data_IF_860045501661
#
_entry.id   IF_860045501661
#
_cell.length_a   1.000
_cell.length_b   1.000
_cell.length_c   1.000
_cell.angle_alpha   90.00
_cell.angle_beta   90.00
_cell.angle_gamma   90.00
#
_symmetry.space_group_name_H-M   'P 1'
#
loop_
_entity.id
_entity.type
_entity.pdbx_description
1 polymer ?
#
# COMPACT_ATOMS: atom_id res chain seq x y z
N UNK A 1 -26.41 6.26 22.10
CA UNK A 1 -25.36 5.79 21.53
C UNK A 1 -24.79 7.14 22.08
N UNK A 2 -23.26 6.36 22.88
CA UNK A 2 -22.58 7.31 22.73
C UNK A 2 -21.50 8.05 21.84
N UNK A 3 -21.61 9.18 21.77
CA UNK A 3 -20.51 9.48 20.77
C UNK A 3 -19.49 9.49 21.28
N UNK A 4 -18.55 8.53 20.99
CA UNK A 4 -16.89 8.93 21.55
C UNK A 4 -16.41 10.10 21.08
N UNK A 5 -16.26 10.89 21.78
CA UNK A 5 -15.94 11.94 21.63
C UNK A 5 -13.89 11.79 21.54
N UNK A 6 -12.84 11.43 21.05
CA UNK A 6 -11.75 11.60 20.72
C UNK A 6 -11.20 12.25 21.24
N UNK A 7 -10.87 12.73 22.43
CA UNK A 7 -9.85 13.33 22.89
C UNK A 7 -8.64 13.19 22.63
N UNK A 8 -7.85 13.87 21.60
CA UNK A 8 -6.17 13.75 21.04
C UNK A 8 -5.71 15.21 22.09
N UNK A 9 -4.87 14.52 23.14
CA UNK A 9 -4.47 15.57 23.34
C UNK A 9 -3.01 15.58 22.62
N UNK A 10 -3.10 16.88 22.14
CA UNK A 10 -2.15 17.55 21.35
C UNK A 10 -1.12 18.75 22.45
N UNK A 11 -0.30 17.77 22.95
CA UNK A 11 0.70 18.66 23.40
C UNK A 11 1.30 19.85 22.69
N UNK A 12 1.14 21.23 22.43
CA UNK A 12 1.62 22.13 22.08
C UNK A 12 2.54 22.49 23.09
N UNK A 13 4.27 22.52 22.78
CA UNK A 13 5.31 23.45 23.87
C UNK A 13 5.61 24.38 22.38
N UNK A 14 4.63 25.17 22.66
CA UNK A 14 5.03 27.11 22.34
C UNK A 14 3.99 28.22 22.80
N UNK A 15 4.91 28.90 23.27
CA UNK A 15 4.08 29.96 24.24
C UNK A 15 3.28 30.68 23.67
N UNK A 16 1.42 30.50 23.68
CA UNK A 16 0.66 31.10 23.39
C UNK A 16 -0.66 30.59 23.33
N UNK A 17 -1.24 31.06 24.38
CA UNK A 17 -2.98 30.83 24.23
C UNK A 17 -3.54 31.28 23.45
N UNK A 18 -3.71 30.37 22.38
CA UNK A 18 -5.14 30.27 21.72
C UNK A 18 -6.35 29.78 22.38
N UNK A 19 -7.06 30.81 22.30
CA UNK A 19 -8.22 30.64 22.70
C UNK A 19 -9.00 29.73 21.99
N UNK A 20 -9.69 28.75 22.54
CA UNK A 20 -10.57 27.89 21.99
C UNK A 20 -12.05 28.30 20.49
N UNK A 21 -11.67 28.80 19.56
CA UNK A 21 -12.95 29.65 18.85
C UNK A 21 -12.87 28.38 18.02
N UNK A 22 -13.98 27.84 17.49
CA UNK A 22 -14.64 26.55 16.46
C UNK A 22 -13.56 26.80 15.34
N UNK A 23 -12.58 26.15 15.46
CA UNK A 23 -11.73 25.67 14.17
C UNK A 23 -12.46 25.06 13.02
N UNK A 24 -13.10 25.49 12.40
CA UNK A 24 -13.88 24.47 11.07
C UNK A 24 -12.92 23.46 10.75
N UNK A 25 -14.03 22.51 10.76
CA UNK A 25 -13.59 20.85 9.92
C UNK A 25 -12.90 20.94 8.59
N UNK A 26 -12.93 22.02 7.89
CA UNK A 26 -11.87 22.25 7.05
C UNK A 26 -10.50 22.89 7.24
N UNK A 27 -9.95 24.02 8.55
CA UNK A 27 -9.30 24.41 8.88
C UNK A 27 -8.47 23.50 9.81
N UNK A 28 -8.99 21.96 10.03
CA UNK A 28 -8.33 21.26 10.71
C UNK A 28 -7.37 20.09 9.70
N UNK A 29 -8.41 20.08 8.20
CA UNK A 29 -7.53 19.44 7.21
C UNK A 29 -6.14 20.10 7.07
N UNK A 30 -5.86 20.93 6.65
CA UNK A 30 -4.19 21.53 6.80
C UNK A 30 -3.25 21.47 7.58
N UNK A 31 -3.92 20.95 8.67
CA UNK A 31 -2.85 20.41 10.06
C UNK A 31 -2.36 19.60 9.74
N UNK A 32 -3.11 18.41 8.77
CA UNK A 32 -2.88 17.24 8.86
C UNK A 32 -2.05 17.02 7.53
N UNK A 33 -2.14 17.74 7.16
CA UNK A 33 -1.19 17.60 5.40
C UNK A 33 0.47 17.46 6.21
N UNK A 34 1.37 16.94 5.39
CA UNK A 34 2.31 16.65 5.31
C UNK A 34 3.06 15.09 5.97
N UNK A 35 4.58 15.11 6.49
CA UNK A 35 5.00 14.12 6.51
C UNK A 35 4.37 13.55 8.77
N UNK A 36 4.09 12.28 8.45
CA UNK A 36 3.56 12.22 10.14
C UNK A 36 3.68 10.60 10.20
N UNK A 37 3.85 10.34 11.23
CA UNK A 37 4.45 8.97 11.84
C UNK A 37 3.21 8.70 12.68
N UNK A 38 2.49 7.17 12.43
CA UNK A 38 0.86 7.35 13.25
C UNK A 38 1.53 5.35 13.80
N UNK A 39 0.67 5.57 14.59
CA UNK A 39 1.00 4.02 15.56
C UNK A 39 -0.30 4.14 16.09
N UNK A 40 -0.80 2.61 15.88
CA UNK A 40 -2.25 2.03 16.10
C UNK A 40 -1.79 1.24 17.36
N UNK A 41 -3.33 1.28 17.92
CA UNK A 41 -3.10 0.21 19.35
C UNK A 41 -2.79 -1.35 18.90
N UNK A 42 -3.39 -1.78 18.05
CA UNK A 42 -3.10 -3.10 17.32
C UNK A 42 -1.66 -3.19 17.25
N UNK A 43 -0.55 -2.45 16.82
CA UNK A 43 0.78 -2.44 16.79
C UNK A 43 1.35 -2.11 15.62
N UNK A 44 0.17 -1.51 14.63
CA UNK A 44 0.39 -0.84 13.43
C UNK A 44 0.91 -0.05 13.59
N UNK A 45 1.69 0.31 12.21
CA UNK A 45 2.76 1.73 12.52
C UNK A 45 2.55 2.23 10.90
N UNK A 46 2.60 3.90 11.15
CA UNK A 46 2.92 3.78 9.22
C UNK A 46 3.65 5.57 9.21
N UNK A 47 4.66 5.70 8.38
CA UNK A 47 5.52 7.29 8.30
C UNK A 47 5.58 7.35 7.03
N UNK A 48 5.09 8.70 6.43
CA UNK A 48 5.12 9.31 5.26
C UNK A 48 4.08 10.29 5.54
N UNK A 49 3.55 10.91 4.25
CA UNK A 49 3.05 11.95 3.92
C UNK A 49 1.34 11.40 4.29
N UNK A 50 0.29 12.76 4.97
CA UNK A 50 -0.98 12.52 4.76
C UNK A 50 -0.95 13.72 4.25
N UNK A 51 -2.38 14.00 3.21
CA UNK A 51 -3.31 14.69 3.03
C UNK A 51 -4.81 14.35 3.08
N UNK A 52 -5.50 15.54 3.88
CA UNK A 52 -6.58 15.59 4.29
C UNK A 52 -6.83 14.82 5.24
N UNK A 53 -6.32 14.26 6.37
CA UNK A 53 -6.15 12.59 7.02
C UNK A 53 -6.31 11.53 6.66
N UNK A 54 -6.10 11.63 5.58
CA UNK A 54 -5.44 10.11 4.74
C UNK A 54 -3.83 9.86 4.23
N UNK A 55 -3.98 8.19 4.64
CA UNK A 55 -2.62 8.35 3.95
C UNK A 55 -2.65 9.04 2.14
N UNK A 56 -1.26 9.74 2.18
CA UNK A 56 -1.23 10.02 0.59
C UNK A 56 0.46 10.34 0.12
N UNK A 57 0.71 10.71 -1.06
CA UNK A 57 2.04 10.38 -1.37
C UNK A 57 2.77 9.43 -1.66
N UNK A 58 4.30 9.54 -0.73
CA UNK A 58 5.08 8.76 -0.44
C UNK A 58 4.83 7.93 1.05
N UNK A 59 4.80 6.86 1.41
CA UNK A 59 4.92 6.07 2.76
C UNK A 59 5.21 4.92 3.15
N UNK A 60 5.54 4.17 4.40
CA UNK A 60 5.59 2.89 4.30
C UNK A 60 4.50 2.62 5.54
N UNK A 61 3.48 1.71 5.59
CA UNK A 61 2.88 1.10 6.64
C UNK A 61 3.47 -0.14 7.07
N UNK A 62 3.47 -0.51 8.24
CA UNK A 62 3.81 -2.09 8.85
C UNK A 62 2.95 -2.56 9.87
N UNK A 63 2.20 -3.52 9.15
CA UNK A 63 1.29 -4.13 10.17
C UNK A 63 1.47 -4.31 10.82
N UNK A 64 0.45 -5.53 11.85
CA UNK A 64 0.58 -6.01 13.18
C UNK A 64 1.20 -7.40 12.75
N UNK A 65 1.04 -7.95 11.70
CA UNK A 65 1.56 -9.30 11.30
C UNK A 65 2.69 -8.96 11.00
N UNK A 66 3.43 -8.24 10.93
CA UNK A 66 4.96 -7.63 10.26
C UNK A 66 5.06 -7.91 8.79
N UNK A 67 3.38 -8.06 8.40
CA UNK A 67 3.81 -7.42 7.04
C UNK A 67 3.80 -6.03 6.56
N UNK A 68 4.62 -5.47 5.43
CA UNK A 68 4.73 -4.07 5.22
C UNK A 68 5.20 -3.74 3.72
N UNK A 69 4.51 -2.13 3.73
CA UNK A 69 4.39 -1.46 1.98
C UNK A 69 5.12 -0.67 2.10
N UNK A 70 5.89 -0.08 1.40
CA UNK A 70 6.48 0.77 0.74
C UNK A 70 6.02 1.66 -0.62
N UNK A 71 5.88 2.61 -0.61
CA UNK A 71 5.04 3.15 -1.95
C UNK A 71 4.60 4.20 -2.04
N UNK A 72 3.64 4.42 -2.75
CA UNK A 72 2.91 5.33 -3.30
C UNK A 72 1.65 5.49 -2.22
N UNK A 73 0.37 6.13 -1.92
CA UNK A 73 -0.23 6.26 -1.16
C UNK A 73 -1.66 7.58 -2.21
N UNK A 74 -2.21 6.99 -2.50
CA UNK A 74 -3.84 7.98 -2.58
C UNK A 74 -5.23 7.55 -1.84
N UNK A 75 -5.36 8.96 -1.14
CA UNK A 75 -6.59 8.09 -0.56
C UNK A 75 -6.83 7.20 0.55
N UNK A 76 -5.82 6.76 1.16
CA UNK A 76 -5.59 5.38 2.55
C UNK A 76 -5.21 4.66 1.53
N UNK A 77 -5.09 4.44 0.28
CA UNK A 77 -4.78 3.44 -0.67
C UNK A 77 -3.17 2.92 -1.14
N UNK A 78 -3.30 1.98 -1.33
CA UNK A 78 -1.89 1.75 -2.02
C UNK A 78 -2.23 2.16 -3.50
N UNK A 79 -1.16 2.92 -4.15
CA UNK A 79 -1.47 3.72 -5.89
C UNK A 79 0.25 3.58 -6.19
N UNK A 80 0.11 4.01 -7.22
CA UNK A 80 1.51 3.86 -8.02
C UNK A 80 2.28 3.12 -8.16
N UNK A 81 3.85 3.18 -7.79
CA UNK A 81 4.91 2.16 -7.43
C UNK A 81 4.99 1.93 -6.18
N UNK A 82 5.15 0.94 -5.65
CA UNK A 82 5.62 0.28 -4.61
C UNK A 82 5.64 -1.06 -4.22
N UNK A 83 6.93 -1.50 -2.95
CA UNK A 83 6.79 -2.76 -2.84
C UNK A 83 6.38 -3.05 -1.46
N UNK A 84 5.93 -4.08 -1.86
CA UNK A 84 4.94 -4.93 -0.27
C UNK A 84 5.43 -6.52 -0.30
N UNK A 85 6.21 -6.35 1.03
CA UNK A 85 6.14 -7.90 1.73
C UNK A 85 5.39 -8.28 2.36
N UNK A 86 4.50 -9.68 2.56
CA UNK A 86 3.63 -9.94 3.64
C UNK A 86 4.60 -11.34 4.10
N UNK A 87 3.55 -11.52 5.47
CA UNK A 87 4.39 -12.27 6.56
C UNK A 87 4.33 -13.62 6.30
N UNK A 88 4.03 -13.94 5.11
CA UNK A 88 3.67 -15.41 4.31
C UNK A 88 5.17 -15.03 3.99
N UNK A 89 5.93 -14.46 3.43
CA UNK A 89 6.87 -14.41 3.07
C UNK A 89 7.29 -14.12 1.69
N UNK A 90 5.66 -13.95 0.56
CA UNK A 90 5.40 -13.33 -0.77
C UNK A 90 6.17 -11.92 -0.53
N UNK A 91 6.57 -11.78 -1.59
CA UNK A 91 6.89 -10.23 -2.09
C UNK A 91 6.22 -9.62 -3.38
N UNK A 92 5.92 -8.20 -3.48
CA UNK A 92 5.74 -7.66 -4.81
C UNK A 92 6.18 -6.22 -4.93
N UNK A 93 6.85 -6.42 -6.22
CA UNK A 93 7.69 -4.91 -6.80
C UNK A 93 6.52 -4.70 -7.87
N UNK A 94 6.37 -3.10 -7.67
CA UNK A 94 5.14 -3.01 -9.43
C UNK A 94 4.25 -2.07 -9.06
N UNK A 95 3.50 -1.70 -9.80
CA UNK A 95 2.18 -0.97 -10.15
C UNK A 95 1.35 -1.45 -9.02
N UNK A 96 0.79 -0.23 -8.41
CA UNK A 96 -0.37 -0.25 -7.62
C UNK A 96 -1.42 0.31 -7.82
N UNK A 97 -2.81 0.05 -7.62
CA UNK A 97 -3.86 0.75 -8.11
C UNK A 97 -5.09 0.10 -7.10
N UNK A 98 -5.28 0.99 -6.56
CA UNK A 98 -6.47 0.83 -5.43
C UNK A 98 -6.61 -0.31 -4.74
N UNK A 99 -5.52 -0.68 -4.24
CA UNK A 99 -5.13 -1.41 -3.54
C UNK A 99 -4.63 -2.67 -3.82
N UNK A 100 -4.67 -2.73 -5.58
CA UNK A 100 -4.38 -4.00 -5.69
C UNK A 100 -2.70 -3.86 -6.84
N UNK A 101 -2.39 -5.13 -7.27
CA UNK A 101 -1.76 -4.78 -7.80
C UNK A 101 -2.21 -5.04 -9.58
N UNK A 102 -1.57 -3.70 -10.21
CA UNK A 102 -2.11 -2.96 -11.43
C UNK A 102 -1.09 -2.53 -12.59
N UNK A 103 -0.73 -3.05 -13.69
CA UNK A 103 0.30 -2.58 -14.46
C UNK A 103 1.34 -3.38 -14.57
N UNK A 104 2.57 -2.77 -14.64
CA UNK A 104 3.73 -3.88 -14.80
C UNK A 104 4.30 -4.30 -13.44
N UNK A 105 4.45 -5.35 -12.96
CA UNK A 105 5.32 -6.09 -11.72
C UNK A 105 5.54 -7.08 -11.59
N UNK A 106 6.63 -7.56 -10.09
CA UNK A 106 7.15 -8.73 -10.52
C UNK A 106 6.76 -9.38 -8.77
N UNK A 107 6.07 -10.15 -8.88
CA UNK A 107 5.70 -11.55 -7.62
C UNK A 107 6.67 -12.60 -7.39
N UNK A 108 7.21 -12.62 -6.23
CA UNK A 108 8.30 -13.78 -6.39
C UNK A 108 7.38 -14.33 -4.32
N UNK A 109 7.76 -15.85 -4.79
CA UNK A 109 7.44 -16.80 -3.90
C UNK A 109 8.35 -17.08 -2.70
N UNK A 110 7.69 -17.45 -1.80
CA UNK A 110 9.03 -17.92 -0.45
C UNK A 110 9.23 -19.53 -0.89
N UNK A 111 8.96 -19.94 -2.12
CA UNK A 111 9.07 -21.24 -2.80
C UNK A 111 10.91 -20.89 -3.67
N UNK A 112 10.90 -19.59 -4.16
CA UNK A 112 12.03 -19.11 -5.25
C UNK A 112 10.82 -18.88 -6.61
N UNK A 113 9.70 -19.12 -6.62
CA UNK A 113 8.81 -18.98 -7.84
C UNK A 113 8.89 -17.53 -8.06
N UNK A 114 9.14 -17.20 -9.28
CA UNK A 114 8.70 -15.51 -9.65
C UNK A 114 7.75 -15.26 -10.77
N UNK A 115 7.17 -14.17 -10.82
CA UNK A 115 6.34 -14.12 -11.71
C UNK A 115 6.84 -12.69 -12.57
N UNK A 116 7.40 -12.29 -13.47
CA UNK A 116 7.37 -10.48 -14.20
C UNK A 116 6.76 -10.36 -15.28
N UNK A 117 5.83 -9.88 -15.23
CA UNK A 117 4.65 -9.54 -16.01
C UNK A 117 3.48 -8.64 -15.79
N UNK A 118 2.17 -8.07 -16.66
CA UNK A 118 1.12 -7.45 -16.70
C UNK A 118 0.22 -8.02 -15.04
N UNK A 119 -0.17 -7.34 -14.57
CA UNK A 119 -1.70 -7.26 -13.32
C UNK A 119 -2.56 -6.47 -13.69
N UNK A 120 -3.90 -7.23 -13.34
CA UNK A 120 -4.69 -6.42 -13.49
C UNK A 120 -5.69 -6.84 -12.23
N UNK A 121 -5.98 -6.34 -11.47
CA UNK A 121 -6.57 -6.27 -10.36
C UNK A 121 -6.51 -7.31 -9.19
N UNK A 122 -4.92 -7.34 -9.09
CA UNK A 122 -4.42 -8.17 -8.37
C UNK A 122 -4.22 -9.71 -8.79
N UNK A 123 -4.31 -10.06 -9.62
CA UNK A 123 -4.03 -11.30 -10.58
C UNK A 123 -3.07 -10.90 -12.04
N UNK A 124 -1.94 -11.86 -12.25
CA UNK A 124 -1.20 -12.49 -13.30
C UNK A 124 -2.32 -12.33 -14.51
N UNK A 125 -2.43 -10.82 -15.57
CA UNK A 125 -3.64 -10.95 -16.58
C UNK A 125 -2.67 -9.72 -17.96
N UNK A 126 -2.74 -10.86 -18.90
CA UNK A 126 -1.49 -10.12 -20.15
C UNK A 126 0.13 -10.75 -20.38
N UNK A 127 0.91 -10.35 -20.74
CA UNK A 127 1.80 -10.78 -20.99
C UNK A 127 2.87 -11.03 -20.11
N UNK A 128 3.49 -12.06 -19.50
CA UNK A 128 4.70 -12.44 -18.44
C UNK A 128 5.21 -13.66 -18.50
N UNK A 129 6.46 -13.90 -17.49
CA UNK A 129 7.34 -14.90 -17.43
C UNK A 129 7.28 -15.20 -16.19
N UNK A 130 7.07 -16.70 -16.17
CA UNK A 130 7.43 -16.93 -14.18
C UNK A 130 8.61 -17.91 -14.90
N UNK A 131 9.40 -17.74 -13.77
CA UNK A 131 10.75 -18.48 -13.48
C UNK A 131 10.24 -19.50 -12.51
N UNK A 132 10.41 -20.75 -12.38
CA UNK A 132 9.89 -21.56 -11.42
C UNK A 132 11.76 -21.84 -10.73
N UNK A 133 11.44 -22.33 -9.32
CA UNK A 133 12.32 -22.84 -8.49
C UNK A 133 13.38 -23.67 -9.25
N UNK A 134 13.65 -24.40 -10.05
CA UNK A 134 14.43 -25.92 -10.48
C UNK A 134 15.20 -25.02 -12.17
N UNK A 135 14.15 -23.68 -11.98
CA UNK A 135 14.91 -22.92 -13.52
C UNK A 135 14.35 -22.96 -14.09
N UNK A 136 13.33 -23.04 -14.64
CA UNK A 136 12.85 -23.75 -15.97
C UNK A 136 11.91 -22.15 -15.80
N UNK A 137 11.49 -22.04 -17.16
CA UNK A 137 11.07 -20.49 -17.45
C UNK A 137 10.13 -20.95 -18.41
N UNK A 138 8.67 -20.43 -17.72
CA UNK A 138 7.41 -19.90 -19.11
C UNK A 138 7.72 -18.38 -19.28
N UNK A 139 7.04 -18.41 -20.46
CA UNK A 139 6.47 -17.32 -21.22
C UNK A 139 5.43 -17.37 -22.24
N UNK A 140 4.18 -16.49 -21.60
CA UNK A 140 3.35 -16.62 -22.29
C UNK A 140 1.88 -15.38 -21.84
N UNK A 141 1.12 -15.36 -22.40
CA UNK A 141 -0.18 -14.26 -22.31
C UNK A 141 -0.50 -15.05 -20.95
N UNK A 142 -1.31 -14.39 -19.94
CA UNK A 142 -1.90 -14.98 -18.56
C UNK A 142 -3.30 -13.87 -18.56
N UNK A 143 -4.45 -15.33 -17.83
CA UNK A 143 -5.74 -14.47 -18.15
C UNK A 143 -6.06 -14.93 -16.53
N UNK A 144 -6.31 -14.27 -15.56
CA UNK A 144 -6.80 -14.29 -13.95
C UNK A 144 -6.18 -15.53 -13.22
N UNK A 145 -4.56 -15.11 -13.56
CA UNK A 145 -3.50 -16.05 -12.74
C UNK A 145 -3.28 -17.26 -13.50
N UNK A 146 -4.09 -17.87 -14.56
CA UNK A 146 -3.62 -19.00 -15.53
C UNK A 146 -3.47 -18.48 -16.98
N UNK A 147 -2.09 -19.53 -17.27
CA UNK A 147 -1.61 -19.41 -18.38
C UNK A 147 -2.55 -20.14 -19.50
N UNK A 148 -2.54 -18.79 -20.71
CA UNK A 148 -3.60 -19.30 -21.62
C UNK A 148 -2.63 -19.70 -22.61
N UNK A 149 -3.33 -21.05 -23.24
CA UNK A 149 -2.62 -22.11 -24.27
C UNK A 149 -2.56 -20.88 -25.40
N UNK A 150 -1.20 -20.79 -26.49
CA UNK A 150 -0.92 -20.73 -27.52
C UNK A 150 -2.27 -20.78 -28.45
N UNK A 151 -3.05 -19.96 -28.76
CA UNK A 151 -4.11 -21.13 -30.19
C UNK A 151 -3.13 -22.12 -31.21
N UNK A 152 -3.78 -22.67 -31.36
CA UNK A 152 -3.07 -23.97 -32.13
C UNK A 152 -3.00 -23.17 -33.17
N UNK A 153 -2.00 -22.97 -33.67
CA UNK A 153 -1.24 -22.60 -35.55
C UNK A 153 -1.83 -23.46 -36.50
#
# INVERSE_FOLDING_TARGET
>A
MKKHIVLILVIFAVNSIITAQEVNAEDMRDLYDGFHTVYWQNGSKYFGDIYGGEMGGSGTMIWSDSSFYEGKWHHGLRHGKGYMKWVSGREYEGRWKDDQPNGKGQMKWPDGQMYKGDFKNGKMDGKGRIKYPDGQIFKGEFKSNCAVEAPPS
#
